data_IF_671079559323
#
_entry.id   IF_671079559323
#
_cell.length_a   1.000
_cell.length_b   1.000
_cell.length_c   1.000
_cell.angle_alpha   90.00
_cell.angle_beta   90.00
_cell.angle_gamma   90.00
#
_symmetry.space_group_name_H-M   'P 1'
#
loop_
_entity.id
_entity.type
_entity.pdbx_description
1 polymer ?
#
# COMPACT_ATOMS: atom_id res chain seq x y z
N UNK A 1 12.58 1.69 30.97
CA UNK A 1 12.81 0.43 30.20
C UNK A 1 12.40 0.42 28.74
N UNK A 2 13.59 0.51 27.47
CA UNK A 2 13.22 0.45 26.18
C UNK A 2 12.06 -0.50 25.95
N UNK A 3 11.14 -0.47 25.23
CA UNK A 3 10.59 -1.52 24.63
C UNK A 3 11.08 -2.43 23.78
N UNK A 4 11.20 -3.50 24.01
CA UNK A 4 12.08 -4.58 22.61
C UNK A 4 11.05 -4.38 21.42
N UNK A 5 11.56 -4.03 20.62
CA UNK A 5 11.20 -4.32 19.06
C UNK A 5 11.25 -5.81 18.87
N UNK A 6 10.29 -6.19 18.25
CA UNK A 6 9.63 -7.97 17.94
C UNK A 6 10.01 -8.46 16.66
N UNK A 7 10.80 -9.52 16.20
CA UNK A 7 10.93 -9.88 14.84
C UNK A 7 9.11 -10.61 14.81
N UNK A 8 8.27 -9.96 13.24
CA UNK A 8 7.20 -10.78 13.32
C UNK A 8 7.50 -11.12 11.31
N UNK A 9 6.37 -11.92 11.38
CA UNK A 9 5.97 -11.52 10.11
C UNK A 9 4.92 -11.14 9.21
N UNK A 10 5.15 -10.69 8.65
CA UNK A 10 4.29 -9.28 7.89
C UNK A 10 2.94 -10.02 8.00
N UNK A 11 2.80 -11.33 7.42
CA UNK A 11 1.83 -12.08 7.38
C UNK A 11 0.53 -12.30 8.65
N UNK A 12 1.16 -12.11 9.80
CA UNK A 12 0.77 -11.88 10.93
C UNK A 12 0.00 -10.71 11.29
N UNK A 13 0.46 -9.91 10.54
CA UNK A 13 -0.11 -8.35 10.96
C UNK A 13 -1.25 -7.87 10.25
N UNK A 14 -1.65 -8.81 9.57
CA UNK A 14 -2.77 -8.94 8.44
C UNK A 14 -4.04 -9.26 9.12
N UNK A 15 -5.26 -8.57 9.07
CA UNK A 15 -6.50 -8.93 9.30
C UNK A 15 -6.90 -10.05 8.08
N UNK A 16 -6.41 -9.83 6.92
CA UNK A 16 -7.17 -10.49 5.86
C UNK A 16 -5.84 -10.97 4.90
N UNK A 17 -6.14 -12.33 4.00
CA UNK A 17 -5.01 -12.46 2.96
C UNK A 17 -4.67 -11.67 2.34
N UNK A 18 -3.67 -11.29 1.69
CA UNK A 18 -3.06 -10.78 0.40
C UNK A 18 -3.74 -10.97 -0.57
N UNK A 19 -4.07 -9.75 -1.51
CA UNK A 19 -5.67 -10.34 -2.91
C UNK A 19 -4.73 -9.32 -3.80
N UNK A 20 -4.78 -9.83 -5.27
CA UNK A 20 -4.40 -9.60 -6.22
C UNK A 20 -5.74 -8.90 -6.69
N UNK A 21 -5.59 -7.43 -7.48
CA UNK A 21 -6.78 -6.52 -7.93
C UNK A 21 -7.46 -7.37 -9.04
N UNK A 22 -8.43 -6.21 -9.28
CA UNK A 22 -9.37 -6.96 -10.46
C UNK A 22 -8.74 -6.85 -11.73
N UNK A 23 -8.90 -8.03 -12.68
CA UNK A 23 -8.75 -7.83 -14.60
C UNK A 23 -10.20 -7.37 -15.06
N UNK A 24 -10.03 -6.73 -15.74
CA UNK A 24 -11.31 -6.48 -16.86
C UNK A 24 -10.84 -5.75 -17.73
N UNK A 25 -11.47 -6.22 -19.39
CA UNK A 25 -11.33 -5.63 -20.48
C UNK A 25 -11.79 -4.45 -20.47
N UNK A 26 -11.21 -3.73 -21.32
CA UNK A 26 -11.65 -1.94 -21.48
C UNK A 26 -12.88 -1.60 -22.13
N UNK A 27 -13.62 -2.89 -22.60
CA UNK A 27 -15.11 -2.54 -22.63
C UNK A 27 -15.56 -2.08 -20.94
N UNK A 28 -14.95 -2.69 -20.54
CA UNK A 28 -15.71 -2.28 -18.87
C UNK A 28 -15.46 -0.69 -18.17
N UNK A 29 -14.16 -0.16 -18.82
CA UNK A 29 -14.24 0.84 -18.64
C UNK A 29 -14.83 2.13 -18.68
N UNK A 30 -14.66 3.33 -17.79
CA UNK A 30 -15.57 4.52 -18.27
C UNK A 30 -16.67 4.84 -16.97
N UNK A 31 -17.09 3.73 -16.85
CA UNK A 31 -18.38 4.07 -15.63
C UNK A 31 -18.09 3.13 -14.47
N UNK A 32 -18.96 3.28 -13.29
CA UNK A 32 -19.17 2.57 -11.86
C UNK A 32 -17.87 2.85 -10.89
N UNK A 33 -17.31 1.75 -10.39
CA UNK A 33 -16.38 1.71 -8.87
C UNK A 33 -14.84 2.81 -9.70
N UNK A 34 -14.39 3.81 -8.84
CA UNK A 34 -13.22 4.17 -9.09
C UNK A 34 -12.34 3.11 -9.22
N UNK A 35 -11.34 3.13 -10.19
CA UNK A 35 -10.41 2.47 -9.77
C UNK A 35 -8.72 2.42 -9.70
N UNK A 36 -7.71 2.33 -8.80
CA UNK A 36 -6.53 1.98 -8.64
C UNK A 36 -5.57 1.06 -9.19
N UNK A 37 -4.91 2.09 -10.64
CA UNK A 37 -4.11 1.86 -11.27
C UNK A 37 -2.33 1.94 -10.93
N UNK A 38 -1.38 1.32 -11.81
CA UNK A 38 -0.50 1.75 -11.20
C UNK A 38 0.10 2.55 -11.46
N UNK A 39 -0.30 3.38 -12.55
CA UNK A 39 -0.34 5.25 -12.62
C UNK A 39 -0.39 6.00 -11.22
N UNK A 40 -1.81 5.16 -10.38
CA UNK A 40 -1.96 6.27 -9.13
C UNK A 40 -1.33 5.52 -8.07
N UNK A 41 -0.97 4.38 -8.19
CA UNK A 41 0.24 3.94 -7.05
C UNK A 41 1.72 4.91 -7.49
N UNK A 42 2.16 4.66 -8.29
CA UNK A 42 3.19 5.26 -8.78
C UNK A 42 3.43 6.58 -8.45
N UNK A 43 2.68 7.58 -8.57
CA UNK A 43 2.15 8.64 -8.38
C UNK A 43 2.01 9.37 -7.09
N UNK A 44 1.26 8.49 -6.52
CA UNK A 44 0.82 9.15 -5.20
C UNK A 44 1.29 8.20 -3.92
N UNK A 45 2.18 8.44 -3.21
CA UNK A 45 1.95 7.49 -1.92
C UNK A 45 0.81 7.49 -0.99
N UNK A 46 -0.03 8.51 -0.99
CA UNK A 46 -0.99 8.57 -0.01
C UNK A 46 -2.26 8.63 -1.01
N UNK A 47 -3.34 7.71 -1.31
CA UNK A 47 -4.33 7.85 -2.39
C UNK A 47 -5.81 7.63 -1.59
N UNK A 48 -5.77 8.98 -1.62
CA UNK A 48 -7.62 10.09 -1.45
C UNK A 48 -7.44 11.18 -2.00
N UNK A 49 -8.70 11.24 -2.42
CA UNK A 49 -8.86 12.71 -3.04
C UNK A 49 -8.32 13.09 -4.69
N UNK A 50 -7.72 11.76 -5.17
CA UNK A 50 -7.03 12.01 -6.13
C UNK A 50 -8.13 11.51 -7.68
N UNK A 51 -7.51 12.00 -8.99
CA UNK A 51 -8.18 11.38 -9.98
C UNK A 51 -8.12 10.13 -10.37
N UNK A 52 -8.83 9.04 -10.64
CA UNK A 52 -9.10 7.68 -10.88
C UNK A 52 -9.87 7.26 -11.90
N UNK A 53 -9.45 6.59 -13.02
CA UNK A 53 -10.45 5.47 -14.00
C UNK A 53 -11.65 5.31 -13.32
N UNK A 54 -12.69 4.98 -13.67
CA UNK A 54 -13.78 4.02 -13.64
C UNK A 54 -13.74 2.54 -14.42
N UNK A 55 -14.24 1.62 -13.28
CA UNK A 55 -14.62 0.71 -13.92
C UNK A 55 -15.77 -0.02 -13.69
N UNK A 56 -16.57 -0.59 -14.46
CA UNK A 56 -18.01 -1.58 -14.15
C UNK A 56 -17.66 -2.51 -13.05
N UNK A 57 -18.28 -2.62 -11.71
CA UNK A 57 -18.25 -4.01 -11.17
C UNK A 57 -19.26 -4.03 -10.63
N UNK A 58 -19.71 -5.41 -10.47
CA UNK A 58 -20.76 -6.36 -9.71
C UNK A 58 -20.67 -5.90 -8.20
N UNK A 59 -21.55 -6.03 -7.74
CA UNK A 59 -21.69 -6.44 -6.09
C UNK A 59 -20.42 -7.13 -4.89
N UNK A 60 -20.34 -8.42 -6.02
CA UNK A 60 -19.33 -9.38 -5.75
C UNK A 60 -18.34 -8.80 -5.84
N UNK A 61 -17.86 -8.43 -7.04
CA UNK A 61 -16.59 -7.98 -7.18
C UNK A 61 -16.32 -6.94 -5.97
N UNK A 62 -17.34 -5.39 -5.70
CA UNK A 62 -16.82 -4.56 -4.98
C UNK A 62 -16.67 -5.38 -3.47
N UNK A 63 -17.31 -6.35 -3.14
CA UNK A 63 -17.14 -6.83 -1.80
C UNK A 63 -16.21 -7.85 -1.93
N UNK A 64 -15.30 -8.09 -3.00
CA UNK A 64 -13.84 -8.78 -3.11
C UNK A 64 -12.77 -8.22 -2.99
N UNK A 65 -13.05 -6.92 -3.57
CA UNK A 65 -11.59 -6.04 -4.30
C UNK A 65 -11.89 -4.49 -3.67
N UNK A 66 -13.07 -4.01 -2.72
CA UNK A 66 -12.96 -2.43 -2.38
C UNK A 66 -11.48 -2.59 -1.42
N UNK A 67 -10.91 -1.17 -1.71
CA UNK A 67 -10.10 -0.65 -0.63
C UNK A 67 -10.92 -0.52 0.82
N UNK A 68 -10.25 -0.33 1.50
CA UNK A 68 -10.92 0.25 2.95
C UNK A 68 -9.63 1.49 3.53
N UNK A 69 -9.80 1.98 4.26
CA UNK A 69 -9.03 3.69 4.73
C UNK A 69 -7.82 2.08 5.57
N UNK A 70 -6.52 2.66 5.50
CA UNK A 70 -5.50 1.87 5.70
C UNK A 70 -4.83 0.69 4.85
N UNK A 71 -5.33 0.14 3.88
CA UNK A 71 -4.98 -0.97 3.11
C UNK A 71 -3.82 -0.36 2.48
N UNK A 72 -2.51 -1.10 2.88
CA UNK A 72 -1.79 -1.19 1.70
C UNK A 72 -1.54 -1.56 0.84
N UNK A 73 -0.95 -0.78 -0.82
CA UNK A 73 -1.04 -1.74 -1.72
C UNK A 73 0.34 -1.68 -2.27
N UNK A 74 0.87 -2.67 -2.89
CA UNK A 74 2.26 -2.95 -3.74
C UNK A 74 2.07 -3.09 -5.21
N UNK A 75 2.69 -2.62 -5.50
CA UNK A 75 3.30 -2.90 -6.77
C UNK A 75 3.31 -4.05 -6.90
N UNK A 76 2.94 -4.99 -8.11
CA UNK A 76 3.03 -6.61 -8.18
C UNK A 76 4.19 -6.69 -9.15
N UNK A 77 4.19 -5.88 -9.99
CA UNK A 77 5.05 -6.08 -10.99
C UNK A 77 5.61 -4.61 -11.38
N UNK A 78 6.82 -4.62 -11.77
CA UNK A 78 7.40 -3.01 -12.59
C UNK A 78 8.61 -3.82 -13.72
N UNK A 79 8.23 -2.51 -14.54
CA UNK A 79 9.47 -2.71 -15.69
C UNK A 79 10.99 -1.87 -15.43
N UNK A 80 10.75 -1.68 -14.48
CA UNK A 80 12.07 -0.80 -13.15
C UNK A 80 12.34 -2.36 -12.26
N UNK A 81 13.49 -1.73 -12.06
CA UNK A 81 13.62 -3.20 -10.92
C UNK A 81 13.35 -2.43 -9.54
N UNK A 82 13.67 -1.44 -9.44
CA UNK A 82 13.24 -0.43 -8.03
C UNK A 82 11.58 -0.03 -8.04
N UNK A 83 10.95 -0.60 -8.54
CA UNK A 83 9.31 -0.26 -9.05
C UNK A 83 8.90 -1.45 -8.27
N UNK A 84 9.36 -2.94 -8.48
CA UNK A 84 8.59 -4.05 -7.58
C UNK A 84 8.27 -3.58 -6.24
N UNK A 85 7.47 -3.89 -5.56
CA UNK A 85 6.82 -3.89 -4.17
C UNK A 85 7.06 -2.34 -3.57
N UNK A 86 7.06 -1.12 -4.64
CA UNK A 86 6.66 0.16 -4.22
C UNK A 86 5.07 0.12 -3.37
N UNK A 87 5.28 0.82 -1.92
CA UNK A 87 4.12 0.60 -1.45
C UNK A 87 3.35 1.80 -0.98
N UNK A 88 2.03 2.16 -1.46
CA UNK A 88 1.16 3.17 -1.11
C UNK A 88 0.14 2.73 -0.48
N UNK A 89 -0.25 3.80 0.57
CA UNK A 89 -1.71 3.69 1.30
C UNK A 89 -2.46 3.97 1.04
N UNK A 90 -4.05 3.81 1.20
CA UNK A 90 -5.27 4.44 0.34
C UNK A 90 -6.13 5.05 1.98
N UNK A 91 -5.94 6.05 2.08
CA UNK A 91 -6.55 7.01 3.00
C UNK A 91 -8.24 7.35 2.83
N UNK A 92 -8.49 6.75 1.69
CA UNK A 92 -10.28 7.26 1.01
C UNK A 92 -11.00 6.97 2.23
N UNK A 93 -12.56 7.58 2.51
CA UNK A 93 -13.42 7.30 3.12
C UNK A 93 -13.96 6.19 2.41
N UNK A 94 -15.13 5.23 2.62
CA UNK A 94 -15.57 4.22 2.11
C UNK A 94 -16.21 4.14 0.69
N UNK A 95 -15.54 4.94 -0.05
CA UNK A 95 -15.61 5.22 -1.44
C UNK A 95 -15.79 4.01 -2.13
N UNK A 96 -16.32 3.52 -3.35
CA UNK A 96 -16.21 1.91 -3.74
C UNK A 96 -15.18 2.38 -5.07
N UNK A 97 -13.83 2.34 -4.53
CA UNK A 97 -12.67 2.41 -4.96
C UNK A 97 -12.19 0.63 -4.78
N UNK A 98 -11.75 0.24 -6.13
CA UNK A 98 -11.08 -0.97 -6.31
C UNK A 98 -9.39 -0.43 -6.97
N UNK A 99 -9.23 -1.97 -7.14
CA UNK A 99 -7.95 -1.51 -7.89
C UNK A 99 -7.55 -3.12 -9.15
N UNK A 100 -6.70 -2.59 -9.49
CA UNK A 100 -6.05 -3.37 -10.59
C UNK A 100 -5.47 -5.09 -10.41
N UNK A 101 -4.94 -5.57 -11.46
CA UNK A 101 -4.68 -7.17 -11.22
C UNK A 101 -2.77 -6.97 -10.98
N UNK A 102 -2.24 -5.76 -11.46
CA UNK A 102 -0.62 -5.44 -10.71
C UNK A 102 -0.62 -4.70 -9.87
N UNK A 103 -1.43 -5.07 -8.68
CA UNK A 103 -1.62 -4.67 -7.52
C UNK A 103 -1.62 -5.34 -6.41
N UNK A 104 -1.31 -5.45 -5.67
CA UNK A 104 -1.24 -6.50 -4.21
C UNK A 104 -1.99 -5.56 -3.06
N UNK A 105 -2.81 -6.03 -2.82
CA UNK A 105 -3.35 -5.40 -1.63
C UNK A 105 -2.87 -6.33 0.15
N UNK A 106 -2.19 -5.79 1.09
CA UNK A 106 -2.41 -6.18 2.31
C UNK A 106 -3.16 -5.35 3.23
N UNK A 107 -4.00 -5.43 3.70
CA UNK A 107 -5.23 -5.09 4.88
C UNK A 107 -4.42 -5.64 6.36
N UNK A 108 -3.95 -4.41 7.17
CA UNK A 108 -3.03 -4.54 8.37
C UNK A 108 -4.84 -4.86 9.52
N UNK A 109 -4.64 -5.37 10.23
CA UNK A 109 -4.92 -5.39 11.43
C UNK A 109 -4.32 -4.16 12.98
N UNK A 110 -5.19 -3.68 12.55
CA UNK A 110 -5.28 -1.83 14.13
C UNK A 110 -4.95 -2.32 15.00
N UNK A 111 -5.45 -3.92 15.69
CA UNK A 111 -5.29 -4.27 17.10
C UNK A 111 -3.38 -4.65 16.77
N UNK A 112 -3.18 -4.87 15.56
CA UNK A 112 -1.62 -5.49 15.39
C UNK A 112 -0.60 -4.43 15.39
N UNK A 113 -1.11 -3.89 14.23
CA UNK A 113 -0.31 -3.27 13.57
C UNK A 113 -0.67 -1.42 13.26
N UNK A 114 -0.09 -0.58 13.44
CA UNK A 114 -0.64 0.95 12.57
C UNK A 114 -0.09 1.01 11.24
N UNK A 115 -1.48 0.95 10.06
CA UNK A 115 -0.88 1.00 8.95
C UNK A 115 -0.20 2.16 8.40
N UNK A 116 -0.26 3.33 8.94
CA UNK A 116 0.64 4.21 8.83
C UNK A 116 2.26 4.34 8.95
N UNK A 117 2.52 3.31 10.39
CA UNK A 117 4.10 3.13 10.88
C UNK A 117 4.14 1.80 9.67
N UNK A 118 3.58 1.26 9.04
CA UNK A 118 4.09 -0.09 7.82
C UNK A 118 4.39 0.77 6.89
N UNK A 119 3.25 1.52 6.76
CA UNK A 119 3.22 2.24 5.10
C UNK A 119 4.82 3.09 4.86
N UNK A 120 5.12 3.94 6.26
CA UNK A 120 6.46 4.24 6.68
C UNK A 120 7.72 3.68 6.54
N UNK A 121 7.20 2.14 6.72
CA UNK A 121 8.32 1.23 7.52
C UNK A 121 8.95 0.84 5.64
N UNK A 122 7.74 0.24 5.32
CA UNK A 122 8.08 -0.26 3.92
C UNK A 122 8.88 1.46 2.61
N UNK A 123 8.44 2.29 2.98
CA UNK A 123 9.13 3.36 1.98
C UNK A 123 10.30 3.79 2.85
N UNK A 124 10.57 3.34 3.97
CA UNK A 124 12.01 3.56 4.54
C UNK A 124 13.64 2.91 3.60
N UNK A 125 14.64 3.12 3.47
CA UNK A 125 15.57 2.28 3.12
C UNK A 125 15.66 1.03 3.72
N UNK A 126 15.50 0.67 4.82
CA UNK A 126 15.72 -0.79 5.49
C UNK A 126 13.91 -1.90 5.01
N UNK A 127 12.89 -0.95 4.99
CA UNK A 127 11.69 -1.36 4.29
C UNK A 127 11.66 -2.11 2.64
N UNK A 128 12.48 -1.12 1.99
CA UNK A 128 13.01 -0.85 0.58
C UNK A 128 13.83 -2.46 0.24
N UNK A 129 15.00 -2.83 1.33
CA UNK A 129 16.00 -3.76 1.19
C UNK A 129 15.16 -4.97 1.52
N UNK A 130 14.04 -5.18 2.55
CA UNK A 130 13.58 -6.19 2.32
C UNK A 130 12.43 -6.65 1.51
N UNK A 131 11.85 -5.54 0.85
CA UNK A 131 10.90 -5.35 -0.66
C UNK A 131 12.24 -6.15 -1.71
N UNK A 132 13.19 -5.62 -1.47
CA UNK A 132 14.03 -6.01 -2.18
C UNK A 132 14.61 -7.61 -2.96
N UNK A 133 14.58 -8.26 -1.40
CA UNK A 133 14.82 -9.90 -1.05
C UNK A 133 13.78 -10.55 -1.63
N UNK A 134 12.89 -10.20 -1.81
CA UNK A 134 11.98 -11.09 -2.64
C UNK A 134 11.45 -10.31 -3.71
N UNK A 135 11.99 -9.77 -4.72
CA UNK A 135 12.13 -8.91 -5.71
C UNK A 135 12.39 -10.39 -6.58
N UNK A 136 11.85 -10.66 -7.74
CA UNK A 136 12.48 -11.67 -8.35
C UNK A 136 12.63 -10.55 -9.82
N UNK A 137 13.95 -10.98 -10.20
CA UNK A 137 14.81 -10.07 -11.14
C UNK A 137 14.31 -11.15 -12.80
N UNK A 138 13.20 -10.79 -13.52
CA UNK A 138 13.14 -11.87 -14.59
C UNK A 138 13.30 -10.41 -15.60
N UNK A 139 13.08 -10.54 -16.85
CA UNK A 139 12.18 -9.47 -17.62
C UNK A 139 11.29 -8.31 -17.30
N UNK A 140 10.80 -9.15 -16.40
CA UNK A 140 10.03 -8.09 -15.45
C UNK A 140 9.80 -8.34 -14.02
N UNK A 141 10.60 -7.55 -13.44
CA UNK A 141 10.76 -7.16 -12.03
C UNK A 141 9.02 -7.56 -11.17
N UNK A 142 9.29 -8.79 -10.24
CA UNK A 142 7.63 -8.95 -9.58
C UNK A 142 7.80 -9.24 -8.29
N UNK A 143 7.10 -9.34 -7.39
CA UNK A 143 6.60 -10.13 -5.99
C UNK A 143 5.07 -10.71 -5.74
N UNK A 144 5.34 -11.47 -5.41
CA UNK A 144 3.87 -11.93 -5.23
C UNK A 144 3.48 -12.11 -3.70
N UNK A 145 1.76 -11.87 -3.41
CA UNK A 145 1.45 -11.93 -1.50
C UNK A 145 1.68 -12.92 -0.62
N UNK A 146 2.49 -14.21 -1.40
CA UNK A 146 3.22 -15.26 -0.36
C UNK A 146 4.30 -14.98 -0.07
N UNK A 147 5.23 -14.17 -1.01
CA UNK A 147 6.36 -13.66 -0.26
C UNK A 147 6.51 -12.46 0.08
N UNK A 148 5.26 -11.45 0.10
CA UNK A 148 4.82 -10.67 0.51
C UNK A 148 5.03 -10.79 1.92
N UNK A 149 3.73 -11.97 2.20
CA UNK A 149 3.49 -11.99 3.62
C UNK A 149 4.45 -12.61 4.74
N UNK A 150 5.61 -13.76 3.91
CA UNK A 150 6.71 -14.36 4.23
C UNK A 150 7.98 -13.44 4.67
N UNK A 151 7.39 -12.15 4.38
CA UNK A 151 8.82 -11.06 4.94
C UNK A 151 9.03 -10.80 6.60
N UNK A 152 9.94 -11.31 7.24
CA UNK A 152 9.98 -11.23 8.52
C UNK A 152 10.82 -9.81 8.89
N UNK A 153 10.70 -9.05 9.98
CA UNK A 153 11.36 -7.72 10.29
C UNK A 153 11.07 -6.88 11.70
N UNK A 154 11.70 -6.49 12.46
CA UNK A 154 11.41 -6.41 13.84
C UNK A 154 10.44 -4.59 13.61
N UNK A 155 9.63 -4.84 14.59
CA UNK A 155 8.85 -3.70 15.38
C UNK A 155 8.26 -3.28 16.60
N UNK A 156 7.93 -1.87 16.79
CA UNK A 156 7.79 -1.64 17.97
C UNK A 156 6.63 -1.98 18.37
N UNK A 157 6.59 -1.78 19.71
CA UNK A 157 5.17 -1.88 20.34
C UNK A 157 3.89 -0.94 20.09
N UNK A 158 2.78 -1.43 19.78
CA UNK A 158 1.73 -0.47 19.34
C UNK A 158 1.73 0.87 19.21
N UNK A 159 2.05 1.34 20.47
CA UNK A 159 1.92 2.66 21.10
C UNK A 159 2.75 3.50 20.44
N UNK A 160 4.22 2.76 20.15
CA UNK A 160 5.30 3.51 19.66
C UNK A 160 5.44 3.50 18.63
N UNK A 161 4.56 2.63 17.81
CA UNK A 161 4.33 2.28 16.44
C UNK A 161 3.42 3.59 15.84
N UNK A 162 2.53 4.12 17.01
CA UNK A 162 1.35 5.23 16.66
C UNK A 162 2.38 6.91 16.67
N UNK A 163 3.17 6.17 17.81
CA UNK A 163 4.36 7.93 18.09
C UNK A 163 5.12 8.33 16.79
N UNK A 164 5.26 7.13 16.38
CA UNK A 164 6.22 7.14 15.08
C UNK A 164 5.67 7.83 14.11
N UNK A 165 5.02 6.77 13.58
CA UNK A 165 3.44 7.38 12.66
C UNK A 165 3.16 9.12 12.59
N UNK A 166 2.25 9.39 13.57
CA UNK A 166 2.59 10.60 13.47
C UNK A 166 3.03 11.53 13.39
N UNK A 167 4.90 11.28 14.06
CA UNK A 167 5.79 12.67 14.01
C UNK A 167 5.94 11.96 12.23
N UNK A 168 6.22 10.80 11.83
CA UNK A 168 6.41 10.88 10.59
C UNK A 168 5.36 11.65 9.39
N UNK A 169 4.27 11.62 9.86
CA UNK A 169 2.89 12.25 9.23
C UNK A 169 3.17 13.38 9.16
N UNK A 170 3.30 14.26 10.30
CA UNK A 170 3.68 15.53 10.73
C UNK A 170 4.66 16.15 9.93
N UNK A 171 5.88 15.51 9.78
CA UNK A 171 7.12 16.14 9.18
C UNK A 171 6.42 16.02 7.28
N UNK A 172 5.66 14.94 6.95
CA UNK A 172 5.28 14.83 5.77
C UNK A 172 4.27 15.94 5.17
N UNK A 173 3.04 16.75 6.12
CA UNK A 173 2.28 17.60 5.88
C UNK A 173 3.08 18.84 5.99
N UNK A 174 3.94 19.11 6.66
CA UNK A 174 4.89 20.59 6.43
C UNK A 174 5.86 20.34 5.19
N UNK A 175 6.58 19.19 4.66
CA UNK A 175 6.81 19.52 3.61
C UNK A 175 6.50 19.74 2.24
N UNK A 176 5.18 18.91 2.44
CA UNK A 176 4.01 19.07 1.25
C UNK A 176 3.52 20.89 1.28
N UNK A 177 3.21 21.41 2.63
CA UNK A 177 2.55 22.67 2.79
C UNK A 177 4.16 23.93 2.12
N UNK A 178 5.16 23.54 2.50
CA UNK A 178 6.56 24.58 1.97
C UNK A 178 6.66 24.47 1.10
N UNK A 179 6.18 23.06 -0.03
CA UNK A 179 6.34 22.99 -1.40
C UNK A 179 5.27 23.76 -2.13
N UNK A 180 4.38 23.43 -1.45
CA UNK A 180 3.06 24.40 -2.39
C UNK A 180 3.41 26.09 -2.14
N UNK A 181 4.26 26.38 -0.83
CA UNK A 181 4.32 27.47 -0.83
C UNK A 181 5.42 28.62 -1.78
N UNK A 182 6.24 27.84 -1.89
CA UNK A 182 7.17 28.12 -3.08
C UNK A 182 6.69 28.01 -4.22
N UNK A 183 5.88 27.55 -5.02
CA UNK A 183 5.37 27.64 -5.97
C UNK A 183 4.30 28.93 -6.65
N UNK A 184 3.96 29.51 -5.25
CA UNK A 184 3.47 30.82 -5.70
C UNK A 184 4.24 31.90 -5.73
#
# INVERSE_FOLDING_TARGET
MGSEWQKIRFGDLLAEPTRNGLYKPKSFHGKGSKIVNMGELFGNPHLYDIPMQHIETTESERKRFCLKHGDLIFARRSLVADGAGKCSIFLGSNEDTVFESSIIRARPDQNKASCLYLFYFFNSPIGKYHLGTIARQVAVAGITGSDLVNLSFSIPPIQEQHSIADLLQSLDNEGRKKFLTSKQ
#
